data_IF_098095254859
#
_entry.id   IF_098095254859
#
_cell.length_a   1.000
_cell.length_b   1.000
_cell.length_c   1.000
_cell.angle_alpha   90.00
_cell.angle_beta   90.00
_cell.angle_gamma   90.00
#
_symmetry.space_group_name_H-M   'P 1'
#
loop_
_entity.id
_entity.type
_entity.pdbx_description
1 polymer ?
#
# COMPACT_ATOMS: atom_id res chain seq x y z
N UNK A 1 -17.00 7.65 -26.59
CA UNK A 1 -16.99 6.36 -25.81
C UNK A 1 -15.98 4.96 -26.25
N UNK A 2 -15.87 5.25 -27.50
CA UNK A 2 -14.41 4.40 -27.45
C UNK A 2 -13.58 4.05 -27.01
N UNK A 3 -13.24 4.83 -26.59
CA UNK A 3 -12.01 5.29 -25.30
C UNK A 3 -12.50 4.56 -24.04
N UNK A 4 -13.47 4.62 -23.37
CA UNK A 4 -13.51 4.03 -21.95
C UNK A 4 -13.84 2.46 -22.20
N UNK A 5 -14.35 1.89 -23.05
CA UNK A 5 -14.44 0.21 -23.69
C UNK A 5 -13.39 -0.35 -24.19
N UNK A 6 -12.19 0.55 -24.82
CA UNK A 6 -11.17 -0.32 -24.83
C UNK A 6 -9.84 -0.73 -23.92
N UNK A 7 -10.03 0.54 -22.68
CA UNK A 7 -9.73 0.42 -21.46
C UNK A 7 -10.57 -0.25 -20.95
N UNK A 8 -11.26 -0.16 -20.55
CA UNK A 8 -12.54 -1.98 -20.03
C UNK A 8 -11.74 -3.02 -20.34
N UNK A 9 -11.89 -3.26 -21.98
CA UNK A 9 -11.30 -4.93 -22.37
C UNK A 9 -10.63 -5.11 -21.68
N UNK A 10 -9.21 -4.06 -21.87
CA UNK A 10 -8.00 -4.44 -21.33
C UNK A 10 -7.91 -4.75 -19.76
N UNK A 11 -8.22 -4.00 -19.03
CA UNK A 11 -8.58 -3.97 -17.71
C UNK A 11 -9.23 -5.79 -17.61
N UNK A 12 -10.05 -5.94 -18.25
CA UNK A 12 -10.84 -7.74 -17.88
C UNK A 12 -9.61 -8.75 -18.65
N UNK A 13 -8.92 -8.38 -19.07
CA UNK A 13 -8.24 -9.47 -20.05
C UNK A 13 -6.71 -9.70 -19.30
N UNK A 14 -6.11 -9.23 -18.66
CA UNK A 14 -5.18 -9.65 -17.63
C UNK A 14 -5.35 -9.81 -15.92
N UNK A 15 -6.36 -9.19 -15.74
CA UNK A 15 -7.09 -9.68 -14.77
C UNK A 15 -7.98 -11.33 -14.11
N UNK A 16 -7.64 -11.71 -15.63
CA UNK A 16 -7.95 -13.22 -16.23
C UNK A 16 -7.41 -14.10 -15.14
N UNK A 17 -6.32 -14.23 -14.57
CA UNK A 17 -5.80 -14.79 -13.68
C UNK A 17 -6.36 -14.94 -12.35
N UNK A 18 -7.24 -15.89 -12.02
CA UNK A 18 -7.86 -16.20 -10.68
C UNK A 18 -6.43 -15.98 -9.85
N UNK A 19 -6.65 -15.43 -8.62
CA UNK A 19 -5.68 -15.35 -7.35
C UNK A 19 -5.96 -16.72 -6.36
N UNK A 20 -5.35 -17.61 -6.81
CA UNK A 20 -5.58 -19.06 -6.42
C UNK A 20 -5.99 -19.07 -4.48
N UNK A 21 -5.39 -18.58 -3.71
CA UNK A 21 -5.90 -18.58 -2.62
C UNK A 21 -7.64 -17.78 -2.22
N UNK A 22 -7.96 -17.04 -3.03
CA UNK A 22 -9.44 -16.74 -3.45
C UNK A 22 -10.39 -17.70 -3.70
N UNK A 23 -9.46 -18.94 -4.43
CA UNK A 23 -11.24 -20.27 -4.74
C UNK A 23 -11.25 -20.73 -3.71
N UNK A 24 -10.61 -20.48 -2.37
CA UNK A 24 -11.30 -21.54 -0.80
C UNK A 24 -12.29 -20.65 -0.49
N UNK A 25 -12.81 -19.50 -0.70
CA UNK A 25 -13.94 -18.57 -0.32
C UNK A 25 -15.03 -19.35 0.03
N UNK A 26 -15.24 -19.02 1.56
CA UNK A 26 -16.57 -19.70 1.68
C UNK A 26 -17.79 -18.93 1.85
N UNK A 27 -17.80 -17.57 0.76
CA UNK A 27 -18.63 -16.41 1.51
C UNK A 27 -19.27 -16.29 2.76
N UNK A 28 -18.71 -16.37 3.78
CA UNK A 28 -19.09 -16.28 5.03
C UNK A 28 -19.13 -14.70 5.56
N UNK A 29 -18.42 -14.18 5.29
CA UNK A 29 -18.59 -12.22 5.01
C UNK A 29 -17.84 -12.00 6.03
N UNK A 30 -17.22 -12.30 7.29
CA UNK A 30 -16.79 -12.39 8.25
C UNK A 30 -15.57 -11.01 8.29
N UNK A 31 -14.86 -11.29 7.25
CA UNK A 31 -13.61 -10.51 6.58
C UNK A 31 -14.63 -9.11 6.15
N UNK A 32 -15.89 -8.76 5.88
CA UNK A 32 -16.30 -7.52 5.96
C UNK A 32 -16.75 -6.83 7.08
N UNK A 33 -17.34 -7.53 7.94
CA UNK A 33 -17.75 -6.70 9.41
C UNK A 33 -16.34 -6.21 9.96
N UNK A 34 -15.19 -6.82 9.64
CA UNK A 34 -13.91 -6.12 10.49
C UNK A 34 -13.20 -5.36 9.69
N UNK A 35 -14.26 -5.03 8.30
CA UNK A 35 -13.25 -4.34 7.17
C UNK A 35 -13.63 -2.57 7.59
N UNK A 36 -12.54 -1.84 7.71
CA UNK A 36 -13.16 -0.09 8.29
C UNK A 36 -13.92 0.73 6.96
N UNK A 37 -13.49 -0.01 5.74
CA UNK A 37 -13.88 0.56 4.14
C UNK A 37 -15.68 0.10 4.13
N UNK A 38 -15.95 -1.16 4.73
CA UNK A 38 -17.06 -1.39 4.43
C UNK A 38 -18.67 -0.68 4.99
N UNK A 39 -18.21 0.10 5.80
CA UNK A 39 -19.76 1.02 5.71
C UNK A 39 -19.38 2.28 5.36
N UNK A 40 -17.79 3.14 4.99
CA UNK A 40 -18.20 4.39 4.37
C UNK A 40 -18.62 4.05 3.19
N UNK A 41 -17.69 3.31 2.81
CA UNK A 41 -17.66 2.71 1.00
C UNK A 41 -18.99 2.09 0.17
N UNK A 42 -19.61 1.45 0.84
CA UNK A 42 -20.45 -0.01 0.72
C UNK A 42 -19.50 -0.92 -0.31
N UNK A 43 -18.28 -0.41 -0.13
CA UNK A 43 -17.64 -1.83 -1.00
C UNK A 43 -16.93 -2.55 0.61
N UNK A 44 -16.62 -3.40 0.83
CA UNK A 44 -15.80 -4.47 1.46
C UNK A 44 -15.11 -5.52 0.28
N UNK A 45 -14.41 -5.86 2.07
CA UNK A 45 -13.45 -6.67 1.35
C UNK A 45 -13.81 -8.09 0.88
N UNK A 46 -14.90 -8.60 0.92
CA UNK A 46 -15.69 -9.60 0.16
C UNK A 46 -15.73 -9.61 -1.51
N UNK A 47 -15.78 -7.59 -1.82
CA UNK A 47 -16.08 -7.34 -3.51
C UNK A 47 -14.44 -7.75 -3.55
N UNK A 48 -13.74 -7.35 -2.85
CA UNK A 48 -12.30 -7.79 -3.48
C UNK A 48 -11.79 -9.02 -3.72
N UNK A 49 -12.61 -10.03 -2.77
CA UNK A 49 -12.15 -11.26 -3.26
C UNK A 49 -12.93 -12.27 -4.27
N UNK A 50 -14.19 -11.09 -4.57
CA UNK A 50 -14.72 -11.25 -5.82
C UNK A 50 -14.28 -11.01 -6.94
N UNK A 51 -13.67 -9.43 -6.72
CA UNK A 51 -13.25 -9.00 -8.22
C UNK A 51 -11.22 -9.56 -8.49
N UNK A 52 -10.87 -10.63 -7.46
CA UNK A 52 -9.96 -11.83 -7.58
C UNK A 52 -10.21 -12.66 -8.33
N UNK A 53 -12.09 -13.30 -8.34
CA UNK A 53 -12.62 -14.19 -8.82
C UNK A 53 -12.53 -13.96 -9.83
N UNK A 54 -13.57 -13.02 -10.20
CA UNK A 54 -14.57 -12.45 -11.76
C UNK A 54 -13.81 -11.07 -10.88
N UNK A 55 -12.74 -11.24 -12.36
CA UNK A 55 -11.94 -9.57 -12.83
C UNK A 55 -12.82 -8.83 -13.89
N UNK A 56 -13.22 -9.89 -14.48
CA UNK A 56 -14.55 -9.16 -15.77
C UNK A 56 -15.55 -8.21 -14.87
N UNK A 57 -15.80 -8.19 -13.45
CA UNK A 57 -16.94 -7.19 -12.79
C UNK A 57 -16.06 -5.65 -12.34
N UNK A 58 -14.24 -5.44 -12.92
CA UNK A 58 -13.67 -3.97 -12.33
C UNK A 58 -14.53 -3.23 -13.19
N UNK A 59 -15.57 -2.85 -12.96
CA UNK A 59 -16.05 -1.30 -13.91
C UNK A 59 -15.69 -0.25 -13.11
N UNK A 60 -15.30 -0.31 -11.72
CA UNK A 60 -15.15 0.75 -10.99
C UNK A 60 -13.75 0.41 -10.14
N UNK A 61 -13.38 1.48 -9.67
CA UNK A 61 -11.87 1.19 -8.74
C UNK A 61 -11.85 0.90 -7.24
N UNK A 62 -13.09 0.16 -6.65
CA UNK A 62 -13.18 0.18 -5.18
C UNK A 62 -11.84 -0.79 -5.10
N UNK A 63 -11.27 -1.43 -5.82
CA UNK A 63 -9.84 -1.92 -5.26
C UNK A 63 -9.13 -1.62 -4.92
N UNK A 64 -8.56 -0.10 -5.69
CA UNK A 64 -7.91 1.31 -4.70
C UNK A 64 -8.20 1.99 -3.02
N UNK A 65 -9.05 1.71 -2.74
CA UNK A 65 -10.23 1.89 -1.28
C UNK A 65 -8.42 1.15 -0.33
N UNK A 66 -8.41 -0.37 -0.60
CA UNK A 66 -8.11 -1.19 0.05
C UNK A 66 -7.00 -0.58 0.84
N UNK A 67 -6.19 -0.22 2.04
CA UNK A 67 -5.27 0.41 2.46
C UNK A 67 -4.30 -0.34 2.71
N UNK A 68 -4.47 -1.95 2.97
CA UNK A 68 -3.79 -2.88 3.42
C UNK A 68 -3.79 -2.98 4.89
N UNK A 69 -5.02 -2.58 5.56
CA UNK A 69 -4.83 -2.58 7.28
C UNK A 69 -4.65 -4.20 7.66
N UNK A 70 -4.50 -5.16 7.07
CA UNK A 70 -4.28 -6.59 7.40
C UNK A 70 -5.12 -7.15 8.46
N UNK A 71 -6.76 -6.77 8.75
CA UNK A 71 -7.46 -7.23 9.50
C UNK A 71 -8.14 -8.53 9.08
N UNK A 72 -8.49 -8.28 7.89
CA UNK A 72 -9.24 -9.75 7.32
C UNK A 72 -8.50 -10.75 7.40
N UNK A 73 -7.27 -11.65 6.96
CA UNK A 73 -6.85 -12.78 7.46
C UNK A 73 -7.00 -13.07 8.97
N UNK A 74 -6.69 -12.23 9.51
CA UNK A 74 -7.15 -13.03 10.79
C UNK A 74 -8.45 -13.05 11.52
N UNK A 75 -9.49 -13.08 10.95
CA UNK A 75 -10.72 -12.84 10.78
C UNK A 75 -11.20 -14.62 9.83
N UNK A 76 -10.60 -14.78 8.77
CA UNK A 76 -11.07 -15.74 7.66
C UNK A 76 -10.70 -17.28 8.14
N UNK A 77 -11.55 -18.20 8.13
CA UNK A 77 -11.62 -19.26 8.53
C UNK A 77 -10.87 -19.90 7.51
N UNK A 78 -10.87 -19.57 6.12
CA UNK A 78 -10.19 -20.33 5.33
C UNK A 78 -8.88 -19.84 5.17
N UNK A 79 -7.78 -19.07 6.05
CA UNK A 79 -6.71 -18.37 5.98
C UNK A 79 -6.35 -17.77 4.83
N UNK A 80 -7.30 -17.14 4.14
CA UNK A 80 -7.44 -16.42 2.37
C UNK A 80 -6.67 -14.73 3.13
N UNK A 81 -5.37 -14.71 2.75
CA UNK A 81 -4.78 -13.61 2.87
C UNK A 81 -5.74 -12.18 1.67
N UNK A 82 -6.73 -12.03 2.10
CA UNK A 82 -7.20 -10.93 1.41
C UNK A 82 -5.93 -9.67 0.63
N UNK A 83 -5.25 -8.90 1.42
CA UNK A 83 -4.58 -7.61 1.25
C UNK A 83 -3.80 -8.22 0.37
N UNK A 84 -2.66 -9.33 0.12
CA UNK A 84 -2.29 -9.81 -0.92
C UNK A 84 -2.55 -10.23 -1.90
N UNK A 85 -3.73 -10.38 -2.01
CA UNK A 85 -4.93 -10.51 -3.43
C UNK A 85 -5.23 -9.33 -3.94
N UNK A 86 -5.45 -8.58 -3.00
CA UNK A 86 -5.45 -7.37 -3.53
C UNK A 86 -4.47 -6.67 -3.98
N UNK A 87 -3.03 -6.81 -3.39
CA UNK A 87 -2.00 -5.86 -3.96
C UNK A 87 -1.23 -6.66 -5.14
N UNK A 88 -1.52 -8.08 -5.29
CA UNK A 88 -1.13 -8.71 -7.17
C UNK A 88 -2.20 -8.19 -7.82
N UNK A 89 -3.60 -7.80 -7.39
CA UNK A 89 -4.59 -7.29 -8.07
C UNK A 89 -4.19 -5.69 -8.90
N UNK A 90 -3.56 -5.24 -7.58
CA UNK A 90 -3.18 -4.55 -8.02
C UNK A 90 -2.20 -3.81 -9.06
N UNK A 91 -1.04 -4.42 -8.83
CA UNK A 91 0.62 -4.68 -9.49
C UNK A 91 -0.39 -5.34 -10.68
N UNK A 92 -0.86 -5.93 -11.18
CA UNK A 92 -0.95 -6.52 -11.74
C UNK A 92 -1.91 -5.30 -13.05
N UNK A 93 -2.91 -4.43 -12.41
CA UNK A 93 -3.58 -3.36 -12.78
C UNK A 93 -2.24 -2.45 -13.45
N UNK A 94 -1.77 -2.01 -12.53
CA UNK A 94 -0.57 -0.99 -12.78
C UNK A 94 0.95 -0.76 -13.52
N UNK A 95 0.63 -2.61 -13.62
CA UNK A 95 1.72 -2.98 -14.91
C UNK A 95 1.19 -2.38 -16.30
N UNK A 96 -0.33 -2.57 -16.63
CA UNK A 96 -0.56 -2.46 -17.58
C UNK A 96 -1.04 -1.44 -18.00
N UNK A 97 -2.00 -0.41 -17.21
CA UNK A 97 -2.57 0.54 -17.48
C UNK A 97 -1.61 1.85 -17.71
N UNK A 98 -0.13 1.31 -17.66
CA UNK A 98 1.38 2.64 -17.84
C UNK A 98 0.95 3.29 -16.44
N UNK A 99 0.89 2.44 -15.24
CA UNK A 99 0.66 3.33 -14.17
C UNK A 99 0.74 4.67 -13.99
N UNK A 100 -0.84 5.33 -14.09
CA UNK A 100 -0.52 6.94 -13.93
C UNK A 100 0.92 7.79 -14.07
N UNK A 101 1.30 8.40 -14.90
CA UNK A 101 2.14 9.55 -14.16
C UNK A 101 2.56 9.20 -13.17
N UNK A 102 1.45 9.98 -11.94
CA UNK A 102 1.85 9.99 -10.36
C UNK A 102 2.28 8.61 -10.10
N UNK A 103 2.19 7.53 -10.31
CA UNK A 103 2.36 6.19 -9.73
C UNK A 103 3.96 6.20 -9.67
N UNK A 104 4.34 6.45 -11.43
CA UNK A 104 5.36 6.37 -11.69
C UNK A 104 5.97 7.75 -11.18
N UNK A 105 5.99 8.30 -11.01
CA UNK A 105 6.60 9.43 -10.33
C UNK A 105 7.00 9.12 -8.80
N UNK A 106 5.86 8.84 -7.87
CA UNK A 106 5.90 8.36 -6.80
C UNK A 106 6.52 6.83 -6.30
N UNK A 107 6.83 6.26 -7.27
CA UNK A 107 7.88 5.17 -7.30
C UNK A 107 9.18 5.74 -7.37
N UNK A 108 9.65 6.74 -7.67
CA UNK A 108 10.92 7.60 -7.81
C UNK A 108 10.93 8.48 -6.61
N UNK A 109 10.07 8.54 -5.58
CA UNK A 109 10.62 9.28 -4.67
C UNK A 109 12.36 9.44 -3.81
N UNK A 110 12.90 8.64 -4.03
CA UNK A 110 13.99 8.94 -3.68
C UNK A 110 15.17 10.24 -4.14
N UNK A 111 14.63 9.85 -5.93
CA UNK A 111 15.33 10.37 -6.82
C UNK A 111 14.35 12.09 -6.72
N UNK A 112 13.48 12.52 -6.46
CA UNK A 112 12.40 12.88 -6.46
C UNK A 112 12.90 14.22 -5.18
N UNK A 113 13.03 13.27 -4.26
CA UNK A 113 13.72 14.01 -2.63
C UNK A 113 14.78 14.69 -2.70
N UNK A 114 15.80 14.06 -3.37
CA UNK A 114 17.05 14.21 -3.58
C UNK A 114 17.35 15.51 -4.69
N UNK A 115 16.17 15.57 -5.98
CA UNK A 115 16.43 16.67 -6.40
C UNK A 115 16.09 17.87 -5.85
N UNK A 116 14.57 17.81 -5.27
CA UNK A 116 13.75 18.79 -4.14
C UNK A 116 14.31 19.76 -3.18
N UNK A 117 15.75 18.72 -3.03
CA UNK A 117 16.47 18.95 -1.46
C UNK A 117 18.16 19.81 -2.24
N UNK A 118 18.10 20.07 -3.11
CA UNK A 118 18.85 20.32 -3.76
C UNK A 118 18.77 21.56 -4.51
N UNK A 119 17.42 21.49 -4.88
CA UNK A 119 16.57 23.14 -5.43
C UNK A 119 15.68 23.02 -3.89
N UNK A 120 16.14 22.92 -3.15
CA UNK A 120 14.88 23.14 -1.77
C UNK A 120 14.09 24.63 -1.91
N UNK A 121 14.79 26.07 -1.83
CA UNK A 121 14.22 27.32 -1.58
C UNK A 121 13.25 27.37 -2.97
N UNK A 122 13.68 27.15 -4.31
CA UNK A 122 12.82 26.73 -5.66
C UNK A 122 11.89 26.08 -5.21
N UNK A 123 12.04 24.61 -5.20
CA UNK A 123 11.11 23.75 -5.04
C UNK A 123 9.84 24.27 -3.47
N UNK A 124 10.19 24.34 -2.82
CA UNK A 124 9.35 24.91 -1.77
C UNK A 124 8.18 25.98 -2.45
N UNK A 125 8.79 27.57 -3.17
CA UNK A 125 8.39 28.05 -3.40
C UNK A 125 7.36 27.49 -4.77
N UNK A 126 7.76 26.94 -5.23
CA UNK A 126 6.85 26.10 -6.66
C UNK A 126 5.57 25.95 -6.22
N UNK A 127 5.68 24.94 -5.32
CA UNK A 127 4.89 23.73 -4.53
C UNK A 127 3.99 24.63 -3.91
N UNK A 128 4.26 26.30 -3.34
CA UNK A 128 2.85 27.17 -2.49
C UNK A 128 2.18 27.92 -3.64
N UNK A 129 2.93 27.90 -4.68
CA UNK A 129 1.96 28.67 -5.73
C UNK A 129 1.02 27.97 -6.21
N UNK A 130 -0.20 28.81 -6.34
CA UNK A 130 -1.42 28.21 -6.93
C UNK A 130 -1.77 27.85 -8.15
N UNK A 131 -1.15 28.33 -8.87
CA UNK A 131 -0.86 27.71 -10.20
C UNK A 131 0.09 26.87 -10.90
N UNK A 132 0.76 26.79 -10.16
CA UNK A 132 1.62 25.08 -10.15
C UNK A 132 1.35 24.16 -9.58
N UNK A 133 -0.16 23.95 -8.53
CA UNK A 133 -0.64 22.59 -7.85
C UNK A 133 -2.24 22.67 -9.18
N UNK A 134 -2.36 24.01 -9.48
CA UNK A 134 -3.27 23.48 -11.21
C UNK A 134 -2.28 22.82 -12.12
N UNK A 135 -1.15 23.10 -12.51
CA UNK A 135 -0.75 22.64 -13.37
C UNK A 135 -0.36 21.01 -13.11
N UNK A 136 -0.36 20.58 -11.66
CA UNK A 136 0.36 19.52 -11.48
C UNK A 136 -0.80 18.21 -10.95
N UNK A 137 -1.81 19.30 -10.83
CA UNK A 137 -3.55 18.41 -11.14
C UNK A 137 -3.83 17.90 -12.18
N UNK A 138 -3.43 18.86 -13.46
CA UNK A 138 -3.83 18.31 -14.82
C UNK A 138 -2.70 17.70 -15.28
N UNK A 139 -1.50 17.80 -15.21
CA UNK A 139 -0.17 17.01 -15.63
C UNK A 139 -0.44 16.04 -15.55
N UNK A 140 -0.21 16.02 -14.09
CA UNK A 140 0.49 14.72 -13.35
C UNK A 140 -0.49 13.73 -12.39
N UNK A 141 -2.32 14.81 -11.97
CA UNK A 141 -3.04 14.35 -11.80
C UNK A 141 -3.45 14.46 -9.59
N UNK A 142 -2.01 15.22 -9.37
CA UNK A 142 -2.47 14.97 -7.83
C UNK A 142 -3.22 16.22 -7.57
N UNK A 143 -4.27 16.30 -6.51
CA UNK A 143 -5.22 16.94 -6.75
C UNK A 143 -4.65 19.08 -5.58
N UNK A 144 -5.22 19.71 -6.34
CA UNK A 144 -4.31 20.63 -5.88
C UNK A 144 -4.54 21.09 -4.43
N UNK A 145 -5.78 20.57 -3.50
CA UNK A 145 -6.30 20.79 -2.04
C UNK A 145 -4.80 19.96 -1.55
N UNK A 146 -4.31 19.24 -1.93
CA UNK A 146 -3.33 18.47 -1.10
C UNK A 146 -1.98 19.21 -0.74
N UNK A 147 -1.46 19.29 0.72
CA UNK A 147 -0.73 19.80 1.32
C UNK A 147 0.51 18.93 0.37
N UNK A 148 1.37 19.61 0.27
CA UNK A 148 3.21 18.87 -0.05
C UNK A 148 3.91 18.99 1.50
N UNK A 149 4.41 18.08 1.73
CA UNK A 149 5.66 18.24 2.24
C UNK A 149 6.70 19.46 1.78
N UNK A 150 7.44 19.91 2.99
CA UNK A 150 8.50 20.49 1.96
C UNK A 150 10.14 19.86 2.19
N UNK A 151 10.41 20.58 1.36
CA UNK A 151 12.07 19.65 0.92
C UNK A 151 12.73 20.65 1.96
N UNK A 152 14.06 19.67 2.57
CA UNK A 152 14.74 20.67 2.90
C UNK A 152 15.92 19.63 2.47
N UNK A 153 17.19 20.91 2.37
CA UNK A 153 18.37 20.53 1.97
C UNK A 153 19.33 19.41 2.93
N UNK A 154 19.11 19.31 3.92
CA UNK A 154 19.33 17.95 4.62
C UNK A 154 18.80 16.82 4.39
N UNK A 155 19.16 16.35 4.12
CA UNK A 155 17.82 14.91 3.69
C UNK A 155 17.92 14.15 4.85
N UNK A 156 17.05 12.95 5.05
CA UNK A 156 17.03 12.47 6.44
C UNK A 156 18.50 11.68 6.58
N UNK A 157 18.40 11.07 5.36
CA UNK A 157 19.30 9.83 5.49
C UNK A 157 21.00 10.38 5.92
N UNK A 158 21.22 11.47 5.35
CA UNK A 158 22.64 12.60 5.79
C UNK A 158 22.29 12.97 6.88
N UNK A 159 21.39 13.32 7.90
CA UNK A 159 21.25 13.32 9.02
C UNK A 159 21.36 12.59 9.75
N UNK A 160 20.76 11.12 9.40
CA UNK A 160 21.08 9.89 10.41
C UNK A 160 22.20 9.26 10.26
N UNK A 161 22.90 9.42 8.91
CA UNK A 161 24.57 9.28 8.49
C UNK A 161 26.00 10.23 9.39
N UNK A 162 25.14 11.11 9.74
CA UNK A 162 26.00 12.00 10.78
C UNK A 162 26.18 11.99 11.86
N UNK A 163 24.84 11.48 12.18
CA UNK A 163 24.26 11.39 13.70
C UNK A 163 24.81 9.84 14.40
N UNK A 164 24.84 8.96 13.73
CA UNK A 164 25.24 7.69 14.00
C UNK A 164 27.13 7.54 14.29
N UNK A 165 27.17 8.58 13.07
CA UNK A 165 29.08 8.94 13.10
C UNK A 165 28.92 9.70 14.71
N UNK A 166 28.39 10.55 15.15
CA UNK A 166 28.45 10.98 16.63
C UNK A 166 28.28 10.56 17.53
N UNK A 167 27.33 9.64 17.17
CA UNK A 167 26.80 8.28 18.35
C UNK A 167 27.56 7.24 18.58
N UNK A 168 28.83 7.02 17.62
CA UNK A 168 29.61 5.85 17.84
C UNK A 168 30.87 5.99 19.10
N UNK A 169 30.47 4.98 19.90
CA UNK A 169 30.63 4.54 21.29
C UNK A 169 32.35 4.63 21.22
N UNK A 170 32.88 6.33 22.25
CA UNK A 170 34.06 6.22 22.70
C UNK A 170 33.38 5.19 23.63
N UNK A 171 34.32 3.98 23.23
CA UNK A 171 35.29 2.89 24.29
C UNK A 171 33.60 1.69 23.46
N UNK A 172 34.31 0.87 23.15
CA UNK A 172 33.59 -0.80 22.61
C UNK A 172 33.61 -1.51 24.02
N UNK A 173 32.26 -0.92 25.01
CA UNK A 173 31.84 -1.97 26.02
C UNK A 173 30.91 -3.41 25.32
N UNK A 174 31.39 -4.53 24.91
CA UNK A 174 30.84 -5.60 24.29
C UNK A 174 29.66 -5.31 25.22
N UNK A 175 28.41 -5.39 24.22
CA UNK A 175 27.02 -6.06 24.86
C UNK A 175 27.13 -7.26 24.28
N UNK A 176 27.29 -8.42 25.12
CA UNK A 176 27.36 -9.79 24.81
C UNK A 176 25.17 -9.86 24.76
N UNK A 177 24.89 -9.47 24.25
CA UNK A 177 22.82 -10.29 24.35
C UNK A 177 23.40 -11.99 24.78
N UNK A 178 23.00 -12.36 25.73
CA UNK A 178 23.37 -13.89 26.33
C UNK A 178 21.64 -14.71 25.47
N UNK A 179 21.89 -15.32 23.95
CA UNK A 179 21.04 -16.02 24.07
C UNK A 179 20.13 -16.95 25.08
N UNK A 180 19.11 -16.82 26.09
CA UNK A 180 18.66 -17.45 26.45
C UNK A 180 17.50 -18.07 25.19
N UNK A 181 18.01 -19.15 24.56
CA UNK A 181 17.02 -19.55 23.40
C UNK A 181 16.84 -21.10 24.44
N UNK A 182 15.96 -21.65 25.24
CA UNK A 182 15.56 -22.53 25.46
C UNK A 182 14.43 -22.47 26.50
N UNK A 183 13.59 -22.51 26.34
CA UNK A 183 12.45 -23.15 27.44
C UNK A 183 11.08 -21.82 27.80
N UNK A 184 10.45 -22.27 26.17
CA UNK A 184 9.24 -21.53 26.42
C UNK A 184 8.17 -21.88 25.13
N UNK A 185 8.56 -23.77 25.01
CA UNK A 185 7.88 -24.77 24.17
C UNK A 185 6.80 -25.24 25.04
N UNK A 186 5.89 -25.41 26.24
CA UNK A 186 5.12 -25.93 26.63
C UNK A 186 4.67 -25.14 27.98
N UNK A 187 3.59 -24.03 26.80
CA UNK A 187 2.40 -23.98 27.46
C UNK A 187 0.99 -23.11 26.35
N UNK A 188 0.92 -24.19 25.34
CA UNK A 188 -0.43 -24.29 24.62
C UNK A 188 -1.01 -25.73 24.69
N UNK A 189 -1.76 -26.03 25.83
CA UNK A 189 -2.65 -27.26 25.85
C UNK A 189 -3.72 -26.15 25.70
N UNK A 190 -5.10 -26.92 24.74
CA UNK A 190 -6.13 -26.36 24.33
C UNK A 190 -6.98 -26.49 25.62
N UNK A 191 -7.82 -25.47 25.62
CA UNK A 191 -9.10 -25.59 26.73
C UNK A 191 -9.98 -26.62 26.09
N UNK A 192 -10.01 -27.74 26.42
CA UNK A 192 -11.53 -28.74 26.30
C UNK A 192 -12.50 -27.80 26.88
N UNK A 193 -13.61 -27.25 25.87
CA UNK A 193 -15.18 -26.72 26.40
C UNK A 193 -15.70 -27.86 26.50
N UNK A 194 -16.15 -28.22 27.79
CA UNK A 194 -17.19 -29.00 28.02
C UNK A 194 -18.37 -27.90 28.52
N UNK A 195 -19.44 -28.01 28.33
CA UNK A 195 -20.51 -27.16 28.70
C UNK A 195 -21.69 -27.63 27.33
#
# INVERSE_FOLDING_TARGET
MEGSRSVMARKVALARAIIPQTEKCIKCNNCMTICPLAAPTSWGTETFVQLTRFPQLLTYDPLFYCFYCQLCPDVCPMNIDVPRAVEEMKERFNREERGRLINFLLSQADLMTRMGSRTDPVSNIWLRFPLARAFLEKTVGIDRRRDFPEFERQTFRQWFSRRSQEIAPASSGRFQISSTTEESSQAARPREVTG
#
